data_IF_122844712581
#
_entry.id   IF_122844712581
#
_cell.length_a   1.000
_cell.length_b   1.000
_cell.length_c   1.000
_cell.angle_alpha   90.00
_cell.angle_beta   90.00
_cell.angle_gamma   90.00
#
_symmetry.space_group_name_H-M   'P 1'
#
loop_
_entity.id
_entity.type
_entity.pdbx_description
1 polymer ?
#
# COMPACT_ATOMS: atom_id res chain seq x y z
N UNK A 1 7.13 -8.56 10.60
CA UNK A 1 6.67 -7.07 11.41
C UNK A 1 5.74 -6.32 11.41
N UNK A 2 5.36 -5.41 12.31
CA UNK A 2 4.22 -4.75 12.84
C UNK A 2 4.21 -3.29 12.59
N UNK A 3 3.21 -2.64 12.31
CA UNK A 3 3.10 -1.38 12.24
C UNK A 3 2.53 -1.30 13.64
N UNK A 4 2.58 -0.37 14.21
CA UNK A 4 2.06 0.50 15.69
C UNK A 4 1.60 2.03 15.63
N UNK A 5 1.10 2.06 16.72
CA UNK A 5 0.77 3.66 16.18
C UNK A 5 2.32 3.87 17.24
N UNK A 6 2.30 5.58 16.29
CA UNK A 6 3.15 6.31 16.19
C UNK A 6 2.99 8.13 17.26
N UNK A 7 4.06 8.55 17.51
CA UNK A 7 3.60 10.08 17.81
C UNK A 7 3.25 11.17 17.23
N UNK A 8 3.83 10.75 15.44
CA UNK A 8 3.52 12.03 14.54
C UNK A 8 2.08 11.30 13.73
N UNK A 9 0.99 11.93 13.52
CA UNK A 9 -0.17 11.97 13.04
C UNK A 9 0.65 11.72 11.40
N UNK A 10 -0.01 11.12 10.52
CA UNK A 10 0.30 10.84 9.15
C UNK A 10 -0.47 11.45 8.94
N UNK A 11 0.12 12.05 7.39
CA UNK A 11 -0.42 13.31 6.63
C UNK A 11 -0.25 12.86 5.07
N UNK A 12 -1.01 13.43 4.37
CA UNK A 12 -1.29 13.05 2.57
C UNK A 12 -1.34 11.85 2.57
N UNK A 13 -0.16 11.21 1.82
CA UNK A 13 -0.66 9.82 1.37
C UNK A 13 0.71 9.17 2.39
N UNK A 14 0.28 7.83 2.93
CA UNK A 14 0.88 7.20 3.49
C UNK A 14 1.22 5.84 2.96
N UNK A 15 2.35 5.18 2.64
CA UNK A 15 2.37 3.63 2.30
C UNK A 15 3.09 3.20 3.15
N UNK A 16 2.25 1.84 3.29
CA UNK A 16 2.93 0.68 4.58
C UNK A 16 3.28 -0.39 3.24
N UNK A 17 4.91 0.09 3.88
CA UNK A 17 5.77 -0.74 2.33
C UNK A 17 5.26 -2.43 3.19
N UNK A 18 5.79 -3.06 1.82
CA UNK A 18 5.48 -4.43 2.07
C UNK A 18 6.97 -5.21 2.73
N UNK A 19 7.99 -4.68 3.00
CA UNK A 19 9.34 -4.96 3.67
C UNK A 19 9.77 -3.38 4.19
N UNK A 20 10.69 -3.71 5.82
CA UNK A 20 11.15 -2.95 5.74
C UNK A 20 12.74 -3.83 6.22
N UNK A 21 13.66 -3.37 6.02
CA UNK A 21 15.55 -3.90 6.01
C UNK A 21 15.13 -5.40 5.82
N UNK A 22 14.55 -5.57 4.46
CA UNK A 22 14.47 -6.94 4.36
C UNK A 22 13.48 -7.82 5.14
N UNK A 23 12.90 -7.39 6.15
CA UNK A 23 12.00 -8.16 6.87
C UNK A 23 10.65 -7.68 6.15
N UNK A 24 9.68 -8.91 6.47
CA UNK A 24 7.96 -8.30 5.95
C UNK A 24 7.07 -7.92 6.46
N UNK A 25 6.20 -6.66 6.48
CA UNK A 25 5.41 -6.15 7.48
C UNK A 25 3.78 -7.16 6.86
N UNK A 26 3.87 -7.94 8.00
CA UNK A 26 2.74 -8.39 8.09
C UNK A 26 1.51 -8.09 8.31
N UNK A 27 1.66 -7.17 9.57
CA UNK A 27 0.50 -6.62 10.18
C UNK A 27 0.35 -5.16 10.72
N UNK A 28 -0.72 -4.79 10.48
CA UNK A 28 -1.28 -3.32 11.29
C UNK A 28 -1.91 -3.65 12.37
N UNK A 29 -1.70 -3.21 13.89
CA UNK A 29 -2.13 -3.15 14.52
C UNK A 29 -2.75 -2.29 14.99
N UNK A 30 -4.47 -2.65 15.64
CA UNK A 30 -5.26 -2.00 16.21
C UNK A 30 -5.08 -0.18 16.71
N UNK A 31 -5.45 0.43 15.96
CA UNK A 31 -5.42 2.05 16.29
C UNK A 31 -4.20 2.19 15.73
N UNK A 32 -3.83 1.41 14.72
CA UNK A 32 -2.22 2.29 14.91
C UNK A 32 -1.73 3.29 14.18
N UNK A 33 -3.59 3.80 12.94
CA UNK A 33 -3.64 4.77 12.32
C UNK A 33 -4.68 5.56 12.91
N UNK A 34 -5.28 5.32 13.79
CA UNK A 34 -6.57 5.75 13.91
C UNK A 34 -6.43 7.65 14.53
N UNK A 35 -7.37 8.05 13.85
CA UNK A 35 -7.68 9.56 14.42
C UNK A 35 -6.43 10.30 13.13
N UNK A 36 -5.97 9.66 12.29
CA UNK A 36 -4.98 10.25 11.22
C UNK A 36 -5.57 11.31 10.47
N UNK A 37 -6.06 12.30 11.24
CA UNK A 37 -6.99 13.73 10.26
C UNK A 37 -6.62 14.26 9.03
N UNK A 38 -4.99 13.91 8.75
CA UNK A 38 -4.40 14.61 7.58
C UNK A 38 -4.13 13.58 6.78
N UNK A 39 -4.51 12.38 7.15
CA UNK A 39 -4.44 11.27 6.22
C UNK A 39 -5.06 11.41 4.86
N UNK A 40 -5.02 11.12 3.35
CA UNK A 40 -5.69 11.36 2.22
C UNK A 40 -5.84 9.93 1.75
N UNK A 41 -4.55 9.26 1.45
CA UNK A 41 -4.06 8.34 0.42
C UNK A 41 -3.57 7.59 1.58
N UNK A 42 -4.06 5.94 1.33
CA UNK A 42 -3.10 4.87 1.96
C UNK A 42 -3.43 3.94 1.24
N UNK A 43 -2.15 3.15 1.11
CA UNK A 43 -1.66 2.34 0.51
C UNK A 43 -0.93 1.22 1.49
N UNK A 44 -1.69 -0.12 1.49
CA UNK A 44 -1.49 -1.19 2.38
C UNK A 44 -0.03 -2.44 1.71
N UNK A 45 0.49 -2.71 1.68
CA UNK A 45 1.84 -3.38 1.32
C UNK A 45 1.39 -4.60 1.35
N UNK A 46 1.97 -5.41 0.39
CA UNK A 46 1.52 -6.69 0.19
C UNK A 46 1.80 -8.16 0.85
N UNK A 47 2.72 -7.47 1.63
CA UNK A 47 2.83 -8.54 2.48
C UNK A 47 2.06 -8.41 3.97
N UNK A 48 1.32 -7.49 3.86
CA UNK A 48 0.12 -7.54 5.54
C UNK A 48 -0.61 -8.24 5.30
N UNK A 49 -1.20 -8.93 6.25
CA UNK A 49 -2.05 -10.07 6.36
C UNK A 49 -3.14 -9.90 7.12
N UNK A 50 -2.64 -9.29 8.19
CA UNK A 50 -3.88 -8.85 9.38
C UNK A 50 -3.86 -7.15 9.56
N UNK A 51 -4.68 -6.97 9.38
CA UNK A 51 -5.26 -5.61 10.18
C UNK A 51 -6.11 -5.46 11.29
N UNK A 52 -5.72 -4.82 12.56
CA UNK A 52 -6.36 -4.64 13.66
C UNK A 52 -7.33 -4.06 13.81
N UNK A 53 -7.98 -4.06 14.98
CA UNK A 53 -9.54 -3.08 15.20
C UNK A 53 -9.17 -1.83 14.99
N UNK A 54 -9.69 -1.17 14.36
CA UNK A 54 -10.10 0.22 13.79
C UNK A 54 -8.65 0.91 13.44
N UNK A 55 -7.52 -0.14 12.87
CA UNK A 55 -6.23 0.26 12.31
C UNK A 55 -6.19 2.01 11.84
N UNK A 56 -7.63 2.02 10.97
CA UNK A 56 -7.41 3.38 9.67
C UNK A 56 -8.56 4.28 10.47
N UNK A 57 -9.18 3.90 11.62
CA UNK A 57 -10.74 4.45 12.35
C UNK A 57 -10.25 5.97 12.41
N UNK A 58 -11.35 6.92 12.45
CA UNK A 58 -11.58 8.30 12.85
C UNK A 58 -10.64 9.17 12.04
N UNK A 59 -10.28 8.55 10.76
CA UNK A 59 -8.93 9.37 9.76
C UNK A 59 -9.88 10.10 8.47
N UNK A 60 -11.02 10.55 9.39
CA UNK A 60 -11.61 11.64 8.78
C UNK A 60 -11.82 12.24 7.11
N UNK A 61 -10.40 12.38 6.76
CA UNK A 61 -9.83 13.16 5.60
C UNK A 61 -9.10 12.02 4.14
N UNK A 62 -9.36 10.50 4.84
CA UNK A 62 -9.11 9.38 4.46
C UNK A 62 -9.72 9.39 3.32
N UNK A 63 -9.42 9.46 1.91
CA UNK A 63 -10.16 9.75 0.57
C UNK A 63 -10.03 8.57 -0.46
N UNK A 64 -8.89 7.98 -0.81
CA UNK A 64 -8.11 6.82 -1.15
C UNK A 64 -7.32 5.80 -0.42
N UNK A 65 -8.08 4.58 -0.87
CA UNK A 65 -7.45 3.37 -0.09
C UNK A 65 -6.84 2.68 -1.21
N UNK A 66 -5.83 1.65 -1.49
CA UNK A 66 -5.16 0.65 -2.11
C UNK A 66 -4.86 -0.43 -1.20
N UNK A 67 -5.84 -1.40 -1.18
CA UNK A 67 -5.61 -2.89 -0.59
C UNK A 67 -4.57 -3.52 -1.49
N UNK A 68 -3.98 -4.58 -0.50
CA UNK A 68 -2.78 -5.62 -1.13
C UNK A 68 -3.15 -6.34 -2.14
N UNK A 69 -2.15 -7.40 -2.39
CA UNK A 69 -2.30 -7.89 -3.57
C UNK A 69 -3.18 -9.72 -3.15
N UNK A 70 -2.45 -9.85 -1.75
CA UNK A 70 -2.87 -10.78 -1.18
C UNK A 70 -4.28 -10.59 -0.25
N UNK A 71 -4.75 -11.72 0.28
CA UNK A 71 -5.66 -11.86 1.00
C UNK A 71 -5.17 -11.23 2.22
N UNK A 72 -6.61 -10.16 2.78
CA UNK A 72 -5.64 -9.25 4.12
C UNK A 72 -7.23 -10.02 4.79
N UNK A 73 -6.91 -10.56 6.31
CA UNK A 73 -7.60 -10.62 7.22
C UNK A 73 -8.11 -9.15 8.12
N UNK A 74 -9.22 -9.04 8.26
CA UNK A 74 -9.47 -7.77 8.77
C UNK A 74 -10.16 -8.13 10.26
N UNK A 75 -9.46 -8.31 11.32
CA UNK A 75 -9.85 -9.11 12.55
C UNK A 75 -11.18 -8.53 13.32
N UNK A 76 -11.95 -6.91 12.47
CA UNK A 76 -12.65 -6.83 13.08
C UNK A 76 -13.62 -5.52 12.09
N UNK A 77 -15.05 -5.55 12.67
CA UNK A 77 -15.33 -4.50 11.86
C UNK A 77 -15.38 -2.64 12.23
N UNK A 78 -15.63 -1.57 11.31
CA UNK A 78 -15.06 -0.53 11.41
C UNK A 78 -13.99 -0.28 11.20
N UNK A 79 -13.02 -1.13 10.35
CA UNK A 79 -12.07 -0.71 9.89
C UNK A 79 -11.16 0.69 9.32
N UNK A 80 -12.16 1.61 8.78
CA UNK A 80 -12.48 2.54 7.99
C UNK A 80 -13.27 3.52 8.45
N UNK A 81 -13.55 3.46 9.34
CA UNK A 81 -14.50 4.03 10.05
C UNK A 81 -14.05 5.67 9.63
N UNK A 82 -14.67 6.58 9.13
CA UNK A 82 -14.37 7.62 8.60
C UNK A 82 -15.50 8.79 7.76
N UNK A 83 -16.32 8.69 8.27
CA UNK A 83 -17.82 9.81 8.06
C UNK A 83 -17.68 9.96 6.44
N UNK A 84 -17.59 8.84 5.60
CA UNK A 84 -18.56 8.75 4.52
C UNK A 84 -17.02 9.27 3.21
N UNK A 85 -15.95 9.14 3.96
CA UNK A 85 -14.43 10.12 3.68
C UNK A 85 -14.14 9.35 2.27
N UNK A 86 -14.07 7.60 1.68
CA UNK A 86 -13.54 7.25 0.94
C UNK A 86 -14.50 7.41 -0.29
N UNK A 87 -13.82 8.01 -1.14
CA UNK A 87 -14.29 7.81 -2.77
C UNK A 87 -14.01 6.98 -3.61
N UNK A 88 -12.20 6.27 -3.20
CA UNK A 88 -11.55 5.60 -4.07
C UNK A 88 -11.61 4.40 -3.66
N UNK A 89 -11.48 3.01 -3.86
CA UNK A 89 -10.72 1.80 -3.19
C UNK A 89 -10.67 1.20 -4.50
N UNK A 90 -9.00 0.85 -4.75
CA UNK A 90 -8.10 0.06 -5.25
C UNK A 90 -7.77 -1.21 -4.47
N UNK A 91 -8.86 -2.28 -5.38
CA UNK A 91 -8.35 -3.07 -5.06
C UNK A 91 -7.15 -4.24 -5.98
N UNK A 92 -6.19 -4.62 -5.57
CA UNK A 92 -5.38 -5.23 -6.26
C UNK A 92 -5.22 -7.30 -6.23
N UNK A 93 -6.50 -7.80 -5.82
CA UNK A 93 -6.75 -9.00 -5.63
C UNK A 93 -7.14 -9.79 -6.68
N UNK A 94 -6.91 -10.63 -7.19
CA UNK A 94 -7.77 -11.06 -8.30
C UNK A 94 -8.77 -11.82 -8.14
N UNK A 95 -8.94 -12.05 -6.23
CA UNK A 95 -10.16 -12.77 -5.80
C UNK A 95 -11.13 -11.66 -4.74
N UNK A 96 -11.98 -11.56 -5.37
CA UNK A 96 -12.71 -10.47 -3.84
C UNK A 96 -12.09 -11.02 -2.64
N UNK A 97 -11.62 -9.84 -1.75
CA UNK A 97 -11.53 -9.97 -0.07
C UNK A 97 -12.68 -10.93 0.62
N UNK A 98 -12.40 -11.81 1.25
CA UNK A 98 -13.93 -12.13 2.33
C UNK A 98 -13.35 -10.92 3.46
N UNK A 99 -14.80 -9.99 3.46
CA UNK A 99 -14.76 -9.05 4.56
C UNK A 99 -16.03 -8.94 5.42
N UNK A 100 -15.89 -8.55 6.22
CA UNK A 100 -17.25 -8.41 6.97
C UNK A 100 -18.16 -7.52 6.90
N UNK A 101 -19.10 -7.28 6.98
CA UNK A 101 -20.30 -6.12 6.73
C UNK A 101 -20.31 -4.81 7.00
N UNK A 102 -19.60 -4.88 8.19
CA UNK A 102 -19.33 -3.32 9.23
C UNK A 102 -17.71 -2.83 8.31
N UNK A 103 -16.90 -3.78 7.65
CA UNK A 103 -15.33 -2.68 7.47
C UNK A 103 -15.75 -1.35 6.90
N UNK A 104 -16.56 -1.57 6.29
CA UNK A 104 -16.82 0.42 5.67
C UNK A 104 -18.33 1.00 6.33
N UNK A 105 -18.35 0.56 7.70
CA UNK A 105 -19.49 1.02 8.66
C UNK A 105 -19.16 2.65 8.53
N UNK A 106 -19.84 3.31 7.49
CA UNK A 106 -19.95 5.02 7.88
C UNK A 106 -18.35 5.73 6.79
N UNK A 107 -18.07 4.77 6.34
CA UNK A 107 -16.63 4.97 5.73
C UNK A 107 -17.19 5.53 4.32
N UNK A 108 -17.98 4.80 3.86
CA UNK A 108 -18.19 5.08 2.18
C UNK A 108 -19.74 5.26 2.06
N UNK A 109 -20.07 5.84 0.66
CA UNK A 109 -21.24 6.27 0.27
C UNK A 109 -20.93 5.59 -1.12
N UNK A 110 -21.42 3.74 -1.05
CA UNK A 110 -21.55 2.89 -2.24
C UNK A 110 -21.96 3.53 -3.68
N UNK A 111 -22.44 4.50 -3.45
CA UNK A 111 -23.09 4.80 -4.98
C UNK A 111 -22.34 6.24 -5.26
N UNK A 112 -21.60 6.43 -4.31
CA UNK A 112 -20.94 7.52 -4.98
C UNK A 112 -19.33 6.94 -5.11
N UNK A 113 -18.79 5.92 -3.93
CA UNK A 113 -17.12 5.33 -4.36
C UNK A 113 -16.90 4.53 -5.38
N UNK A 114 -16.04 4.82 -6.05
CA UNK A 114 -15.57 3.92 -7.09
C UNK A 114 -14.56 3.35 -6.73
N UNK A 115 -15.26 1.78 -6.85
CA UNK A 115 -14.23 0.50 -7.04
C UNK A 115 -13.37 0.24 -8.07
N UNK A 116 -12.20 0.34 -7.65
CA UNK A 116 -11.39 -0.22 -9.34
C UNK A 116 -10.68 -1.52 -8.27
N UNK A 117 -11.55 -2.64 -9.73
CA UNK A 117 -11.00 -3.80 -9.47
C UNK A 117 -9.40 -4.60 -10.45
N UNK A 118 -9.03 -5.74 -10.34
CA UNK A 118 -8.28 -5.98 -11.55
C UNK A 118 -9.05 -5.99 -12.97
N UNK A 119 -8.29 -6.27 -14.19
CA UNK A 119 -9.25 -6.45 -15.14
C UNK A 119 -9.71 -7.92 -14.79
N UNK A 120 -10.58 -8.28 -16.06
CA UNK A 120 -11.39 -9.73 -15.27
C UNK A 120 -12.10 -9.87 -14.45
N UNK A 121 -11.73 -9.00 -13.53
CA UNK A 121 -12.32 -9.63 -12.20
C UNK A 121 -13.85 -9.21 -11.72
N UNK A 122 -14.21 -7.69 -12.10
CA UNK A 122 -15.54 -7.36 -11.97
C UNK A 122 -16.56 -8.15 -11.16
N UNK A 123 -16.95 -9.03 -12.21
CA UNK A 123 -17.88 -10.19 -11.97
C UNK A 123 -17.83 -10.37 -10.73
N UNK A 124 -16.66 -11.01 -10.62
CA UNK A 124 -16.35 -11.48 -9.34
C UNK A 124 -16.60 -10.85 -7.88
N UNK A 125 -16.00 -9.60 -7.97
CA UNK A 125 -16.50 -8.43 -6.85
C UNK A 125 -18.04 -8.32 -6.52
N UNK A 126 -18.61 -8.36 -8.14
CA UNK A 126 -20.19 -8.09 -8.36
C UNK A 126 -21.07 -8.60 -7.32
N UNK A 127 -20.37 -9.92 -7.87
CA UNK A 127 -21.58 -11.36 -6.98
C UNK A 127 -20.75 -11.55 -5.19
N UNK A 128 -19.94 -10.84 -5.01
CA UNK A 128 -19.50 -11.28 -3.72
C UNK A 128 -20.24 -10.15 -2.37
N UNK A 129 -20.03 -10.69 -1.45
CA UNK A 129 -20.48 -10.10 0.16
C UNK A 129 -20.05 -8.51 -0.14
N UNK A 130 -20.62 -7.91 0.80
CA UNK A 130 -19.73 -6.46 0.57
C UNK A 130 -19.54 -5.79 -0.06
N UNK A 131 -18.57 -6.34 -1.68
CA UNK A 131 -18.40 -5.74 -2.57
C UNK A 131 -19.54 -5.29 -3.59
N UNK A 132 -20.60 -5.77 -3.82
CA UNK A 132 -21.70 -6.24 -4.18
C UNK A 132 -22.78 -5.14 -4.32
N UNK A 133 -22.45 -4.18 -3.27
CA UNK A 133 -23.10 -3.02 -2.85
C UNK A 133 -22.72 -1.97 -3.67
N UNK A 134 -21.31 -2.02 -4.01
CA UNK A 134 -20.47 -1.00 -4.92
C UNK A 134 -21.34 -0.91 -6.11
N UNK A 135 -22.09 0.53 -6.48
CA UNK A 135 -22.30 0.89 -7.75
C UNK A 135 -22.21 1.01 -8.77
N UNK A 136 -20.66 1.54 -8.06
CA UNK A 136 -19.47 1.85 -9.63
C UNK A 136 -18.36 0.97 -9.20
N UNK A 137 -18.12 -0.01 -10.62
CA UNK A 137 -16.67 -1.27 -10.23
C UNK A 137 -16.66 -1.11 -11.29
N UNK A 138 -15.09 -0.38 -11.24
CA UNK A 138 -14.15 -0.01 -12.67
C UNK A 138 -13.33 -1.38 -13.03
N UNK A 139 -12.86 -1.79 -13.56
CA UNK A 139 -11.55 -2.49 -13.99
C UNK A 139 -10.11 -1.99 -14.14
N UNK A 140 -9.69 -1.80 -13.87
CA UNK A 140 -8.22 -1.16 -13.80
C UNK A 140 -6.66 -2.64 -13.97
N UNK A 141 -5.70 -2.01 -14.98
CA UNK A 141 -5.01 -2.85 -14.95
C UNK A 141 -3.99 -2.64 -13.60
N UNK A 142 -3.99 -3.73 -12.63
CA UNK A 142 -3.30 -3.61 -11.26
C UNK A 142 -1.41 -3.71 -11.51
N UNK A 143 -1.18 -2.20 -11.88
CA UNK A 143 0.44 -2.06 -12.13
C UNK A 143 0.62 -3.08 -10.43
N UNK A 144 1.01 -3.83 -10.91
CA UNK A 144 1.89 -4.66 -9.57
C UNK A 144 3.10 -3.51 -9.41
N UNK A 145 2.69 -2.67 -8.39
CA UNK A 145 3.60 -1.61 -8.10
C UNK A 145 5.11 -2.19 -7.23
N UNK A 146 5.73 -3.42 -8.05
CA UNK A 146 7.11 -3.16 -8.10
C UNK A 146 7.16 -1.66 -8.98
N UNK A 147 7.40 -0.86 -7.80
CA UNK A 147 7.76 0.22 -8.13
C UNK A 147 8.25 0.73 -9.57
N UNK A 148 8.09 1.21 -10.48
CA UNK A 148 8.42 2.14 -11.19
C UNK A 148 8.67 3.13 -10.36
N UNK A 149 9.52 2.86 -9.53
CA UNK A 149 10.49 3.90 -9.51
C UNK A 149 11.09 3.82 -10.40
N UNK A 150 10.89 4.92 -11.43
CA UNK A 150 11.59 5.74 -11.89
C UNK A 150 12.86 5.93 -10.91
N UNK A 151 13.56 4.76 -10.78
CA UNK A 151 14.64 4.30 -10.50
C UNK A 151 15.48 5.03 -11.54
N UNK A 152 15.42 6.25 -11.67
CA UNK A 152 16.57 6.81 -11.93
C UNK A 152 18.16 5.86 -11.11
N UNK A 153 18.56 5.03 -12.10
CA UNK A 153 19.17 4.07 -11.40
C UNK A 153 20.27 5.08 -11.03
N UNK A 154 20.68 5.71 -9.32
CA UNK A 154 20.94 6.39 -9.00
C UNK A 154 22.48 5.35 -9.44
N UNK A 155 23.15 5.89 -9.97
CA UNK A 155 24.03 5.01 -10.60
C UNK A 155 25.24 4.65 -9.03
N UNK A 156 24.96 3.73 -8.68
CA UNK A 156 25.49 3.39 -7.49
C UNK A 156 26.63 2.47 -7.54
N UNK A 157 27.63 2.84 -7.48
CA UNK A 157 28.95 3.04 -7.85
C UNK A 157 29.49 2.17 -6.10
N UNK A 158 30.57 1.45 -6.40
CA UNK A 158 31.52 0.58 -5.28
C UNK A 158 32.70 0.38 -5.18
N UNK A 159 33.64 0.65 -4.86
CA UNK A 159 34.80 0.07 -4.40
C UNK A 159 34.98 -1.21 -4.52
N UNK A 160 35.94 -2.17 -4.80
CA UNK A 160 36.11 -3.65 -4.46
C UNK A 160 35.82 -3.99 -3.47
N UNK A 161 36.00 -3.32 -2.46
CA UNK A 161 35.79 -4.14 -0.86
C UNK A 161 34.56 -4.21 -0.56
N UNK A 162 33.60 -3.00 -1.42
CA UNK A 162 31.93 -3.28 -1.40
C UNK A 162 31.85 -1.68 -0.82
N UNK A 163 32.72 -0.51 -0.24
CA UNK A 163 32.12 0.49 0.05
C UNK A 163 31.33 1.88 -1.06
N UNK A 164 30.08 1.87 -0.66
CA UNK A 164 29.13 2.98 -1.23
C UNK A 164 30.04 3.83 -2.07
N UNK A 165 30.02 4.24 -3.12
CA UNK A 165 30.48 5.64 -4.08
C UNK A 165 29.24 6.32 -4.26
N UNK A 166 29.13 7.49 -3.69
CA UNK A 166 27.99 8.81 -4.23
C UNK A 166 27.27 9.30 -5.61
N UNK A 167 29.07 8.90 -6.32
CA UNK A 167 29.76 9.46 -7.31
C UNK A 167 30.03 9.06 -8.26
N UNK A 168 30.47 9.25 -9.66
CA UNK A 168 31.31 8.25 -10.56
C UNK A 168 32.52 8.59 -10.17
N UNK A 169 33.51 7.57 -9.57
CA UNK A 169 34.80 7.84 -9.17
C UNK A 169 35.61 8.50 -10.32
N UNK A 170 36.61 9.26 -9.76
CA UNK A 170 37.41 10.27 -10.88
C UNK A 170 39.01 9.92 -10.57
N UNK A 171 39.26 8.97 -9.90
CA UNK A 171 40.58 8.10 -9.65
C UNK A 171 40.57 6.76 -10.19
N UNK A 172 41.63 6.72 -11.28
CA UNK A 172 41.74 5.49 -11.85
C UNK A 172 41.90 4.14 -10.87
N UNK A 173 41.08 3.44 -11.21
CA UNK A 173 41.15 2.08 -10.83
C UNK A 173 40.04 0.82 -11.15
N UNK A 174 39.84 -0.17 -10.18
CA UNK A 174 38.43 -1.22 -10.83
C UNK A 174 37.10 -0.88 -9.50
N UNK A 175 35.90 -0.66 -10.41
CA UNK A 175 35.09 -0.31 -9.69
C UNK A 175 34.17 -1.24 -9.91
N UNK A 176 32.60 -1.54 -8.87
CA UNK A 176 31.38 -2.35 -9.41
C UNK A 176 30.65 -1.00 -9.55
N UNK A 177 29.85 -1.09 -10.89
CA UNK A 177 29.19 0.29 -11.10
C UNK A 177 27.62 -1.04 -11.47
N UNK A 178 26.38 -0.84 -10.62
CA UNK A 178 25.28 -1.68 -11.12
C UNK A 178 25.67 -3.15 -11.03
N UNK A 179 26.30 -3.58 -10.79
CA UNK A 179 26.98 -4.95 -9.90
C UNK A 179 27.71 -5.14 -11.47
N UNK A 180 27.98 -4.47 -12.17
CA UNK A 180 29.26 -5.21 -13.05
C UNK A 180 30.25 -4.44 -12.96
N UNK A 181 31.79 -5.29 -13.12
CA UNK A 181 32.95 -4.33 -13.22
C UNK A 181 33.38 -3.21 -14.16
N UNK A 182 33.56 -2.00 -13.93
CA UNK A 182 34.18 -1.25 -14.68
C UNK A 182 35.57 -0.45 -14.46
N UNK A 183 36.41 -0.22 -15.36
CA UNK A 183 37.11 0.25 -14.86
C UNK A 183 37.10 1.62 -15.40
N UNK A 184 37.70 2.56 -14.63
CA UNK A 184 37.68 3.54 -14.38
C UNK A 184 39.54 4.15 -14.75
N UNK A 185 39.43 5.18 -15.97
CA UNK A 185 40.89 5.40 -16.40
C UNK A 185 41.51 6.80 -16.52
#
# INVERSE_FOLDING_TARGET
>A
MKVVRGYNPYRGKVEIPATVNGFPVTEVDGLAMYACYYLKELVIGDNVKICGHEAFGASINLCNVTLPVADVEFTHNWMFNCDRGIREIHCRSSISYVVDEGIFNGAVDYDKCILYVPVGTKQSYANSEVWKNFTHIVEENVSTNISNINVEKKSVWHTLQGVKLFAKPNIPGVYIHNGKKIIVR
#
